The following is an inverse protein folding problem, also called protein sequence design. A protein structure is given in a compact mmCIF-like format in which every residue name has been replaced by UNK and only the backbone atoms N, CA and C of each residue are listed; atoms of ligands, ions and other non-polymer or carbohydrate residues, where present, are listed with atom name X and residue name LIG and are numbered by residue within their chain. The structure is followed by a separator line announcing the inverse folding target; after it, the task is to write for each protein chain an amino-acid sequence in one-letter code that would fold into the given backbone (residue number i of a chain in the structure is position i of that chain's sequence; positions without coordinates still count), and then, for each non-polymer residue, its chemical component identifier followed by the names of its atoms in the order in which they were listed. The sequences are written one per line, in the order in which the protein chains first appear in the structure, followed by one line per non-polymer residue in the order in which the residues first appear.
data_IF_902564015396
#
_entry.id   IF_902564015396
#
_cell.length_a   1.000
_cell.length_b   1.000
_cell.length_c   1.000
_cell.angle_alpha   90.00
_cell.angle_beta   90.00
_cell.angle_gamma   90.00
#
_symmetry.space_group_name_H-M   'P 1'
#
loop_
_entity.id
_entity.type
_entity.pdbx_description
1 polymer ?
#
# COMPACT_ATOMS: atom_id res chain seq x y z
N UNK A 1 2.87 14.74 -34.70
CA UNK A 1 3.73 13.77 -33.41
C UNK A 1 2.92 14.60 -32.05
N UNK A 2 2.14 13.83 -31.56
CA UNK A 2 1.08 14.33 -30.13
C UNK A 2 1.89 14.12 -28.92
N UNK A 3 2.28 14.81 -28.23
CA UNK A 3 3.28 15.64 -27.01
C UNK A 3 2.13 14.61 -25.97
N UNK A 4 2.81 13.71 -25.42
CA UNK A 4 2.30 13.37 -24.10
C UNK A 4 2.59 14.27 -23.19
N UNK A 5 2.06 15.12 -22.63
CA UNK A 5 2.32 16.22 -21.40
C UNK A 5 2.53 15.13 -20.24
N UNK A 6 3.23 15.16 -19.96
CA UNK A 6 4.40 14.53 -18.72
C UNK A 6 3.72 15.95 -17.36
N UNK A 7 2.47 15.32 -16.82
CA UNK A 7 2.22 16.10 -15.81
C UNK A 7 2.88 15.90 -14.63
N UNK A 8 3.70 16.79 -14.29
CA UNK A 8 4.50 16.38 -13.11
C UNK A 8 3.95 16.98 -12.02
N UNK A 9 4.22 15.91 -10.77
CA UNK A 9 2.87 16.41 -9.71
C UNK A 9 4.07 16.63 -8.29
N UNK A 10 3.35 17.78 -7.87
CA UNK A 10 4.51 18.11 -7.18
C UNK A 10 4.70 16.69 -6.01
N UNK A 11 5.88 17.17 -5.64
CA UNK A 11 6.10 15.67 -4.45
C UNK A 11 7.25 16.35 -3.61
N UNK A 12 7.30 16.56 -2.33
CA UNK A 12 8.13 16.33 -1.02
C UNK A 12 8.64 14.82 -0.86
N UNK A 13 10.06 14.79 -0.44
CA UNK A 13 10.42 13.11 0.18
C UNK A 13 11.33 13.97 1.29
N UNK A 14 10.48 12.88 2.44
CA UNK A 14 11.13 13.30 3.44
C UNK A 14 12.07 11.66 3.88
N UNK A 15 13.00 11.52 4.40
CA UNK A 15 14.16 9.88 5.12
C UNK A 15 13.76 10.44 6.27
N UNK A 16 13.47 9.15 6.95
CA UNK A 16 13.17 9.23 9.11
C UNK A 16 14.22 7.76 9.27
N UNK A 17 14.73 8.22 9.96
CA UNK A 17 15.93 6.98 10.89
C UNK A 17 14.74 6.91 11.65
N UNK A 18 14.25 5.34 11.99
CA UNK A 18 13.35 4.91 13.72
C UNK A 18 13.59 3.40 13.53
N UNK A 19 13.98 2.90 14.81
CA UNK A 19 13.57 1.29 14.66
C UNK A 19 12.20 0.76 14.92
N UNK A 20 11.47 1.75 14.66
CA UNK A 20 9.85 1.45 15.27
C UNK A 20 9.04 2.24 14.02
N UNK A 21 9.42 1.35 12.51
CA UNK A 21 9.08 1.67 11.54
C UNK A 21 7.28 2.14 11.51
N UNK A 22 6.51 1.26 11.76
CA UNK A 22 4.98 1.42 11.75
C UNK A 22 4.65 2.27 13.13
N UNK A 23 5.32 3.18 14.14
CA UNK A 23 5.04 3.62 14.83
C UNK A 23 5.06 5.28 14.28
N UNK A 24 6.61 5.35 13.51
CA UNK A 24 7.03 6.44 13.25
C UNK A 24 5.98 6.70 11.79
N UNK A 25 5.49 6.09 11.47
CA UNK A 25 4.65 6.36 10.06
C UNK A 25 3.42 6.67 11.05
N UNK A 26 2.63 6.13 11.92
CA UNK A 26 1.48 7.12 12.68
C UNK A 26 1.55 8.16 12.99
N UNK A 27 3.01 7.87 13.73
CA UNK A 27 3.12 10.26 14.31
C UNK A 27 3.22 10.59 13.48
N UNK A 28 3.56 10.73 12.00
CA UNK A 28 3.71 11.53 10.79
C UNK A 28 2.48 11.90 10.41
N UNK A 29 0.69 10.90 10.47
CA UNK A 29 0.21 11.51 9.91
C UNK A 29 -0.43 12.37 10.17
N UNK A 30 -0.55 12.64 11.75
CA UNK A 30 -1.33 14.13 11.82
C UNK A 30 -0.03 15.46 11.45
N UNK A 31 1.14 15.25 12.36
CA UNK A 31 2.03 16.58 11.79
C UNK A 31 2.25 16.51 10.10
N UNK A 32 2.21 15.59 9.29
CA UNK A 32 1.93 15.90 7.71
C UNK A 32 0.21 16.13 7.28
N UNK A 33 -0.49 15.89 8.02
CA UNK A 33 -1.97 15.90 7.80
C UNK A 33 -2.22 15.16 6.19
N UNK A 34 -1.80 13.71 6.79
CA UNK A 34 -1.76 12.73 5.40
C UNK A 34 -3.44 12.29 5.63
N UNK A 35 -4.04 12.48 4.43
CA UNK A 35 -5.50 11.87 4.33
C UNK A 35 -5.40 10.63 3.61
N UNK A 36 -4.77 10.28 3.10
CA UNK A 36 -4.73 8.74 1.84
C UNK A 36 -3.05 8.42 2.18
N UNK A 37 -3.07 7.08 2.79
CA UNK A 37 -1.73 6.37 2.90
C UNK A 37 -1.80 4.84 2.10
N UNK A 38 -0.55 5.46 1.15
CA UNK A 38 -0.59 3.81 0.23
C UNK A 38 0.78 3.14 0.26
N UNK A 39 0.52 1.91 1.16
CA UNK A 39 1.01 1.07 1.71
C UNK A 39 1.74 -0.13 0.48
N UNK A 40 2.87 0.03 -0.09
CA UNK A 40 3.45 -1.39 -0.76
C UNK A 40 3.13 -2.43 0.31
N UNK A 41 3.01 -4.30 0.01
CA UNK A 41 3.19 -5.14 0.53
C UNK A 41 3.83 -6.03 -0.77
N UNK A 42 4.55 -7.16 -0.22
CA UNK A 42 4.47 -8.86 -0.46
C UNK A 42 3.66 -9.69 -0.64
N UNK A 43 3.44 -10.64 -1.32
CA UNK A 43 2.53 -11.64 -1.38
C UNK A 43 2.20 -12.34 -0.08
N UNK A 44 3.16 -12.44 0.56
CA UNK A 44 3.45 -13.34 1.89
C UNK A 44 3.06 -12.52 2.90
N UNK A 45 3.40 -10.85 2.97
CA UNK A 45 2.26 -10.57 4.17
C UNK A 45 1.28 -10.09 3.97
N UNK A 46 1.36 -9.85 2.51
CA UNK A 46 -0.40 -9.87 2.09
C UNK A 46 -0.87 -10.80 2.84
N UNK A 47 -0.87 -12.21 2.57
CA UNK A 47 -1.82 -13.25 3.24
C UNK A 47 -1.95 -13.32 4.77
N UNK A 48 -1.06 -12.71 5.44
CA UNK A 48 -0.91 -13.04 6.80
C UNK A 48 -1.37 -11.44 7.05
N UNK A 49 -1.98 -10.48 6.74
CA UNK A 49 -2.53 -9.50 6.71
C UNK A 49 -4.18 -9.24 6.65
N UNK A 50 -4.45 -9.92 5.49
CA UNK A 50 -6.17 -10.74 5.46
C UNK A 50 -6.28 -12.01 6.35
N UNK A 51 -5.51 -12.51 6.99
CA UNK A 51 -5.27 -13.48 7.95
C UNK A 51 -5.40 -12.93 9.63
N UNK A 52 -5.27 -11.87 9.55
CA UNK A 52 -4.99 -10.70 10.76
C UNK A 52 -4.36 -11.15 11.85
N UNK A 53 -3.28 -12.22 10.80
CA UNK A 53 -2.03 -12.34 11.66
C UNK A 53 -0.92 -12.12 11.76
N UNK A 54 -0.88 -11.07 11.04
CA UNK A 54 0.82 -10.38 10.62
C UNK A 54 0.49 -9.38 11.81
N UNK A 55 2.21 -8.92 11.67
CA UNK A 55 2.35 -7.86 13.12
C UNK A 55 3.35 -7.05 12.06
N UNK A 56 2.85 -6.98 10.50
CA UNK A 56 4.11 -6.09 9.39
C UNK A 56 3.63 -4.68 9.68
N UNK A 57 4.25 -4.17 9.37
CA UNK A 57 4.33 -2.55 9.27
C UNK A 57 2.89 -1.92 8.64
N UNK A 58 2.36 -2.89 7.80
CA UNK A 58 1.24 -2.54 6.83
C UNK A 58 0.17 -2.99 8.10
N UNK A 59 0.56 -4.45 8.63
CA UNK A 59 -0.68 -4.53 9.72
C UNK A 59 -1.19 -3.07 10.89
N UNK A 60 -0.12 -2.82 11.60
CA UNK A 60 0.11 -2.23 12.56
C UNK A 60 -0.27 -0.75 12.02
N UNK A 61 -0.10 -0.06 10.85
CA UNK A 61 -0.52 0.95 10.08
C UNK A 61 -2.34 0.70 9.97
N UNK A 62 -2.74 -0.19 9.18
CA UNK A 62 -4.25 -0.23 8.89
C UNK A 62 -4.98 -0.51 10.24
N UNK A 63 -4.12 -0.75 11.39
CA UNK A 63 -4.98 -1.04 12.13
C UNK A 63 -4.93 -0.01 13.77
N UNK A 64 -3.89 0.87 13.54
CA UNK A 64 -3.96 1.64 14.06
C UNK A 64 -4.29 3.62 13.71
N UNK A 65 -4.19 4.16 12.34
CA UNK A 65 -4.48 4.90 11.75
C UNK A 65 -5.66 5.92 12.20
N UNK A 66 -5.44 6.98 11.75
CA UNK A 66 -6.57 7.52 12.65
C UNK A 66 -7.88 7.33 11.22
N UNK A 67 -8.99 7.59 12.03
CA UNK A 67 -10.40 7.55 10.80
C UNK A 67 -10.36 8.43 9.60
N UNK A 68 -9.48 9.85 9.79
CA UNK A 68 -9.35 10.13 8.54
C UNK A 68 -8.20 10.26 7.88
N UNK A 69 -7.47 9.52 8.13
CA UNK A 69 -6.45 9.00 6.89
C UNK A 69 -6.55 7.42 6.23
N UNK A 70 -7.18 7.63 4.57
CA UNK A 70 -7.77 6.24 3.88
C UNK A 70 -6.66 5.84 4.11
N UNK A 71 -6.25 4.31 4.36
CA UNK A 71 -5.29 3.90 4.20
C UNK A 71 -5.47 2.55 3.29
N UNK A 72 -4.53 2.47 2.01
CA UNK A 72 -4.71 1.55 0.66
C UNK A 72 -3.23 0.73 0.70
N UNK A 73 -3.71 -0.73 0.67
CA UNK A 73 -2.37 -1.62 0.56
C UNK A 73 -2.72 -1.73 -0.58
N UNK A 74 -1.51 -1.58 -1.49
CA UNK A 74 -1.04 -2.53 -2.82
C UNK A 74 0.04 -3.45 -2.70
N UNK A 75 -0.03 -4.47 -3.81
CA UNK A 75 0.30 -5.36 -3.86
C UNK A 75 0.54 -5.69 -5.49
N UNK A 76 1.77 -5.83 -5.83
CA UNK A 76 1.96 -5.72 -7.58
C UNK A 76 1.02 -5.00 -8.32
N UNK A 77 0.90 -3.31 -8.15
CA UNK A 77 0.02 -2.68 -8.81
C UNK A 77 -1.62 -2.96 -8.90
N UNK A 78 -1.83 -3.85 -7.97
CA UNK A 78 -3.54 -4.18 -7.61
C UNK A 78 -3.51 -3.75 -6.10
N UNK A 79 -5.08 -2.93 -5.99
CA UNK A 79 -5.25 -2.74 -4.88
C UNK A 79 -5.47 -4.31 -4.00
N UNK A 80 -4.84 -4.48 -2.87
CA UNK A 80 -4.73 -6.11 -2.48
C UNK A 80 -6.04 -6.42 -1.26
N UNK A 81 -6.43 -5.26 -0.69
CA UNK A 81 -7.46 -4.92 0.27
C UNK A 81 -8.77 -4.05 -0.03
N UNK A 82 -9.70 -4.58 -0.66
CA UNK A 82 -11.20 -4.07 -1.47
C UNK A 82 -12.16 -4.13 -0.85
N UNK A 83 -12.07 -3.30 -0.18
CA UNK A 83 -12.82 -3.16 0.96
C UNK A 83 -13.49 -4.06 1.95
N UNK A 84 -12.57 -3.23 3.73
CA UNK A 84 -13.45 -4.03 4.75
C UNK A 84 -14.84 -2.82 4.75
N UNK A 85 -15.55 -3.35 4.41
CA UNK A 85 -17.10 -3.34 5.06
C UNK A 85 -18.03 -4.50 5.10
N UNK A 86 -18.28 -5.18 6.27
CA UNK A 86 -19.09 -5.90 6.62
C UNK A 86 -18.61 -6.92 8.13
N UNK A 87 -19.33 -6.12 8.85
CA UNK A 87 -19.33 -6.89 9.68
C UNK A 87 -20.16 -8.60 9.05
N UNK A 88 -19.27 -9.71 9.75
CA UNK A 88 -20.24 -10.85 10.31
C UNK A 88 -19.30 -12.07 9.26
N UNK A 89 -19.26 -13.36 9.43
CA UNK A 89 -18.65 -14.43 9.23
C UNK A 89 -19.61 -15.14 7.69
N UNK A 90 -18.81 -15.37 7.05
CA UNK A 90 -18.76 -16.95 6.50
C UNK A 90 -17.63 -17.00 5.57
N UNK A 91 -17.01 -17.89 5.62
CA UNK A 91 -16.27 -18.37 4.35
C UNK A 91 -16.74 -18.62 3.24
N UNK A 92 -16.53 -18.57 1.29
CA UNK A 92 -15.40 -19.43 1.05
C UNK A 92 -14.61 -19.33 0.38
N UNK A 93 -13.39 -19.96 0.56
CA UNK A 93 -12.32 -20.03 -0.54
C UNK A 93 -13.19 -19.73 -2.02
N UNK A 94 -12.25 -18.89 -2.60
CA UNK A 94 -12.11 -18.59 -4.21
C UNK A 94 -10.94 -18.23 -4.52
N UNK A 95 -10.45 -19.67 -5.02
CA UNK A 95 -9.11 -19.96 -6.22
C UNK A 95 -9.21 -18.84 -7.23
N UNK A 96 -7.44 -18.97 -7.34
CA UNK A 96 -6.64 -18.67 -8.93
C UNK A 96 -7.60 -18.23 -9.74
N UNK A 97 -7.48 -17.08 -9.82
CA UNK A 97 -7.75 -16.26 -11.41
C UNK A 97 -6.45 -16.17 -12.00
N UNK A 98 -5.68 -16.43 -12.40
CA UNK A 98 -4.17 -16.06 -13.40
C UNK A 98 -5.06 -15.09 -14.53
N UNK A 99 -5.58 -14.58 -14.32
CA UNK A 99 -5.61 -13.18 -15.23
C UNK A 99 -4.47 -12.94 -16.29
N UNK A 100 -4.42 -13.21 -17.54
CA UNK A 100 -3.51 -13.02 -17.89
C UNK A 100 -2.64 -12.07 -18.16
N UNK A 101 -1.06 -11.57 -18.34
CA UNK A 101 -0.40 -10.47 -17.91
C UNK A 101 -0.58 -9.87 -19.02
N UNK A 102 -0.98 -8.84 -19.18
CA UNK A 102 -0.80 -7.60 -20.19
C UNK A 102 -0.01 -6.76 -19.61
N UNK A 103 0.95 -7.06 -19.92
CA UNK A 103 2.40 -6.04 -19.38
C UNK A 103 2.07 -4.40 -19.83
N UNK A 104 0.91 -4.21 -19.50
CA UNK A 104 0.76 -2.74 -20.21
C UNK A 104 0.85 -1.54 -19.03
N UNK A 105 1.35 -1.95 -17.97
CA UNK A 105 1.91 -0.96 -16.42
C UNK A 105 2.90 -1.02 -16.11
N UNK A 106 4.01 -0.61 -17.16
CA UNK A 106 5.30 -0.05 -17.21
C UNK A 106 5.08 1.54 -16.77
N UNK A 107 4.61 1.84 -15.26
CA UNK A 107 5.20 3.54 -15.09
C UNK A 107 6.78 3.52 -14.93
N UNK A 108 7.17 4.14 -15.60
CA UNK A 108 8.50 4.33 -15.76
C UNK A 108 9.59 5.33 -14.56
N UNK A 109 7.93 5.87 -13.36
CA UNK A 109 8.32 6.66 -12.56
C UNK A 109 9.03 5.65 -11.20
N UNK A 110 8.79 4.08 -11.12
CA UNK A 110 9.16 3.52 -10.09
C UNK A 110 9.85 2.62 -10.71
N UNK A 111 11.33 3.04 -10.90
CA UNK A 111 12.80 2.10 -10.89
C UNK A 111 13.38 2.10 -9.81
N UNK A 112 13.33 0.93 -9.27
CA UNK A 112 14.25 0.65 -8.03
C UNK A 112 15.24 1.38 -8.19
N UNK A 113 16.19 2.06 -7.36
CA UNK A 113 17.18 2.25 -7.09
C UNK A 113 17.82 1.10 -7.26
N UNK A 114 19.14 0.74 -8.40
CA UNK A 114 19.68 -0.57 -8.33
C UNK A 114 21.15 0.03 -7.27
N UNK A 115 20.96 -0.83 -5.71
CA UNK A 115 22.27 -0.49 -5.30
C UNK A 115 22.87 -1.59 -5.77
N UNK A 116 24.21 -0.70 -6.25
CA UNK A 116 25.49 -1.66 -6.44
C UNK A 116 26.46 -1.79 -5.27
#
# INVERSE_FOLDING_TARGET
MEKIAMEQVKTDTVLIESDMIGKAILDLIPVLNMRKLVLGTSKSSLRKLRARKGNGVADQVLQNAPDYCEIKIICDGKEALDQMSGLADDKPTQQLQEQPINDSFACMCFKQPRVR
#
